data_IF_034870066730
#
_entry.id   IF_034870066730
#
_cell.length_a   1.000
_cell.length_b   1.000
_cell.length_c   1.000
_cell.angle_alpha   90.00
_cell.angle_beta   90.00
_cell.angle_gamma   90.00
#
_symmetry.space_group_name_H-M   'P 1'
#
loop_
_entity.id
_entity.type
_entity.pdbx_description
1 polymer ?
#
# COMPACT_ATOMS: atom_id res chain seq x y z
N UNK A 1 -17.59 14.49 -27.16
CA UNK A 1 -17.38 12.97 -26.96
C UNK A 1 -16.27 12.16 -26.09
N UNK A 2 -16.46 12.86 -24.71
CA UNK A 2 -15.33 12.53 -23.76
C UNK A 2 -16.02 11.02 -22.94
N UNK A 3 -15.54 9.78 -23.35
CA UNK A 3 -15.98 8.42 -22.18
C UNK A 3 -15.18 8.97 -21.44
N UNK A 4 -15.45 9.39 -20.36
CA UNK A 4 -15.13 9.25 -18.87
C UNK A 4 -15.61 7.90 -18.16
N UNK A 5 -15.13 7.08 -19.16
CA UNK A 5 -15.40 5.40 -18.21
C UNK A 5 -15.71 5.37 -17.15
N UNK A 6 -16.72 5.45 -16.68
CA UNK A 6 -17.12 5.32 -15.16
C UNK A 6 -16.21 3.81 -14.09
N UNK A 7 -15.44 4.71 -13.97
CA UNK A 7 -14.58 3.29 -12.89
C UNK A 7 -15.53 3.37 -11.60
N UNK A 8 -16.69 2.48 -11.95
CA UNK A 8 -16.93 2.01 -10.57
C UNK A 8 -15.92 1.39 -9.70
N UNK A 9 -15.21 2.11 -8.46
CA UNK A 9 -14.26 1.53 -7.60
C UNK A 9 -15.25 0.51 -7.37
N UNK A 10 -14.66 -0.93 -7.83
CA UNK A 10 -15.37 -2.11 -7.77
C UNK A 10 -15.48 -2.39 -5.94
N UNK A 11 -16.69 -2.82 -5.32
CA UNK A 11 -16.80 -3.42 -3.76
C UNK A 11 -16.25 -4.53 -3.78
N UNK A 12 -16.25 -5.37 -5.03
CA UNK A 12 -15.80 -6.54 -5.33
C UNK A 12 -13.97 -6.48 -5.45
N UNK A 13 -13.22 -7.52 -4.42
CA UNK A 13 -11.80 -7.99 -4.35
C UNK A 13 -11.43 -8.18 -6.05
N UNK A 14 -10.43 -8.09 -6.32
CA UNK A 14 -9.97 -8.33 -7.57
C UNK A 14 -8.83 -9.49 -6.96
N UNK A 15 -8.90 -9.86 -8.05
CA UNK A 15 -8.13 -11.28 -8.07
C UNK A 15 -7.23 -12.04 -8.87
N UNK A 16 -6.01 -11.60 -9.30
CA UNK A 16 -4.87 -12.56 -9.85
C UNK A 16 -4.39 -13.80 -9.65
N UNK A 17 -4.26 -14.73 -10.73
CA UNK A 17 -3.30 -15.39 -10.59
C UNK A 17 -1.90 -15.67 -10.69
N UNK A 18 -0.86 -15.47 -10.91
CA UNK A 18 0.50 -15.73 -11.03
C UNK A 18 1.71 -16.97 -11.16
N UNK A 19 2.26 -17.45 -11.84
CA UNK A 19 2.67 -18.83 -12.25
C UNK A 19 4.44 -18.68 -11.50
N UNK A 20 4.90 -17.74 -11.78
CA UNK A 20 6.21 -17.20 -11.87
C UNK A 20 6.26 -16.37 -10.79
N UNK A 21 8.04 -16.15 -10.57
CA UNK A 21 8.02 -15.10 -10.39
C UNK A 21 8.23 -13.73 -10.77
N UNK A 22 8.58 -13.93 -12.14
CA UNK A 22 8.62 -12.65 -13.47
C UNK A 22 6.54 -12.42 -13.35
N UNK A 23 6.21 -13.12 -13.31
CA UNK A 23 4.40 -13.07 -13.66
C UNK A 23 3.95 -12.58 -12.16
N UNK A 24 4.62 -12.45 -10.84
CA UNK A 24 4.38 -11.98 -10.26
C UNK A 24 5.23 -9.87 -9.92
N UNK A 25 6.21 -10.38 -10.72
CA UNK A 25 7.07 -8.94 -10.60
C UNK A 25 6.02 -8.21 -11.48
N UNK A 26 5.69 -8.81 -12.89
CA UNK A 26 5.13 -7.82 -13.88
C UNK A 26 3.70 -7.54 -13.22
N UNK A 27 2.89 -8.35 -12.26
CA UNK A 27 1.70 -7.61 -11.78
C UNK A 27 1.66 -6.62 -11.11
N UNK A 28 2.98 -6.66 -10.38
CA UNK A 28 3.14 -5.77 -9.17
C UNK A 28 3.04 -3.42 -9.94
N UNK A 29 3.92 -4.27 -11.48
CA UNK A 29 4.22 -2.97 -12.17
C UNK A 29 2.67 -2.51 -13.01
N UNK A 30 2.24 -4.10 -13.15
CA UNK A 30 0.75 -3.48 -14.16
C UNK A 30 -0.73 -2.86 -13.30
N UNK A 31 -0.24 -3.22 -11.89
CA UNK A 31 -1.20 -3.10 -11.25
C UNK A 31 -1.15 -1.26 -9.96
N UNK A 32 0.03 -1.04 -10.05
CA UNK A 32 0.92 0.40 -9.59
C UNK A 32 -0.20 1.26 -9.79
N UNK A 33 -0.69 1.55 -11.51
CA UNK A 33 -1.82 2.53 -11.92
C UNK A 33 -3.01 2.78 -10.81
N UNK A 34 -3.25 1.46 -10.82
CA UNK A 34 -4.44 1.75 -10.34
C UNK A 34 -4.58 2.44 -8.62
N UNK A 35 -3.16 1.75 -7.64
CA UNK A 35 -3.01 2.27 -6.43
C UNK A 35 -2.82 4.05 -6.61
N UNK A 36 -2.25 4.54 -7.15
CA UNK A 36 -2.25 6.19 -7.50
C UNK A 36 -3.69 6.79 -7.41
N UNK A 37 -4.40 6.16 -8.14
CA UNK A 37 -5.81 6.90 -8.43
C UNK A 37 -6.55 6.32 -7.22
N UNK A 38 -6.44 5.35 -6.29
CA UNK A 38 -6.85 5.31 -5.09
C UNK A 38 -6.80 5.92 -4.15
N UNK A 39 -5.00 6.16 -4.29
CA UNK A 39 -4.95 7.03 -3.39
C UNK A 39 -5.13 8.44 -2.83
N UNK A 40 -5.41 8.61 -1.72
CA UNK A 40 -5.37 10.43 -1.36
C UNK A 40 -4.10 11.61 -2.19
N UNK A 41 -4.30 12.12 -3.04
CA UNK A 41 -2.98 13.09 -3.41
C UNK A 41 -2.38 13.43 -2.45
N UNK A 42 -2.55 13.67 -1.47
CA UNK A 42 -1.80 14.31 -0.29
C UNK A 42 -1.37 13.12 0.91
N UNK A 43 -1.85 12.27 0.66
CA UNK A 43 -0.99 10.76 1.50
C UNK A 43 -0.22 9.99 0.69
N UNK A 44 0.78 9.62 1.56
CA UNK A 44 1.77 7.91 1.06
C UNK A 44 0.99 7.11 0.89
N UNK A 45 1.04 6.46 -0.23
CA UNK A 45 0.65 5.33 -0.58
C UNK A 45 1.22 3.55 0.29
N UNK A 46 0.40 3.63 1.12
CA UNK A 46 0.68 2.19 1.42
C UNK A 46 0.06 0.66 0.89
N UNK A 47 1.15 0.67 1.08
CA UNK A 47 0.60 -1.40 0.34
C UNK A 47 0.94 -2.63 1.57
N UNK A 48 0.05 -3.22 2.20
CA UNK A 48 -0.21 -4.14 3.38
C UNK A 48 0.08 -5.37 2.56
N UNK A 49 1.32 -5.99 2.84
CA UNK A 49 1.18 -7.32 2.33
C UNK A 49 1.00 -8.47 2.87
N UNK A 50 0.36 -9.22 3.14
CA UNK A 50 0.00 -10.48 3.90
C UNK A 50 0.01 -11.52 2.99
N UNK A 51 0.61 -12.72 3.38
CA UNK A 51 0.38 -13.43 3.05
C UNK A 51 1.90 -14.76 4.07
N UNK A 52 1.87 -16.10 4.19
CA UNK A 52 2.86 -17.23 4.58
C UNK A 52 3.91 -16.88 3.94
N UNK A 53 5.22 -17.09 4.56
CA UNK A 53 6.45 -17.56 4.40
C UNK A 53 6.43 -18.10 2.95
N UNK A 54 7.25 -17.45 1.82
CA UNK A 54 7.09 -18.03 0.86
C UNK A 54 5.92 -17.71 -0.75
N UNK A 55 5.17 -16.79 0.15
CA UNK A 55 3.95 -16.62 -0.58
C UNK A 55 4.11 -15.33 -1.51
N UNK A 56 5.16 -15.08 -1.68
CA UNK A 56 6.13 -13.87 -3.02
C UNK A 56 5.80 -11.95 -2.76
N UNK A 57 5.51 -12.00 -1.55
CA UNK A 57 5.51 -10.69 -0.86
C UNK A 57 6.80 -9.64 -1.20
N UNK A 58 8.07 -10.47 -1.01
CA UNK A 58 9.09 -9.67 -1.40
C UNK A 58 9.21 -9.68 -3.01
N UNK A 59 8.92 -11.05 -3.62
CA UNK A 59 8.65 -10.88 -5.06
C UNK A 59 8.25 -9.67 -5.46
N UNK A 60 6.68 -9.30 -5.26
CA UNK A 60 5.91 -8.40 -5.21
C UNK A 60 6.87 -7.15 -5.17
N UNK A 61 7.31 -6.90 -3.94
CA UNK A 61 8.32 -5.53 -3.95
C UNK A 61 9.33 -5.31 -4.93
N UNK A 62 9.97 -6.68 -5.40
CA UNK A 62 10.85 -6.23 -6.12
C UNK A 62 10.43 -5.61 -7.37
N UNK A 63 9.23 -6.13 -8.24
CA UNK A 63 8.26 -5.91 -9.51
C UNK A 63 7.75 -4.45 -9.46
N UNK A 64 7.25 -3.91 -7.76
CA UNK A 64 6.80 -2.49 -7.99
C UNK A 64 8.30 -1.67 -7.77
N UNK A 65 9.35 -2.24 -7.10
CA UNK A 65 10.67 -1.16 -7.43
C UNK A 65 10.86 -1.27 -8.71
N UNK A 66 11.03 -2.14 -9.77
CA UNK A 66 11.48 -2.43 -11.31
C UNK A 66 10.40 -1.45 -12.16
N UNK A 67 9.15 -1.50 -11.41
CA UNK A 67 8.13 -0.41 -12.13
C UNK A 67 8.70 1.18 -11.97
N UNK A 68 8.70 1.14 -10.53
CA UNK A 68 9.25 2.57 -10.11
C UNK A 68 10.57 2.98 -10.99
N UNK A 69 11.53 2.33 -11.54
CA UNK A 69 12.86 2.20 -11.86
C UNK A 69 13.71 2.29 -11.07
N UNK A 70 13.76 1.74 -10.05
CA UNK A 70 15.07 1.59 -8.66
C UNK A 70 15.81 0.31 -9.51
N UNK A 71 17.08 0.53 -9.67
CA UNK A 71 18.36 -0.61 -9.91
C UNK A 71 18.32 -1.12 -8.83
N UNK A 72 18.43 -0.76 -7.90
CA UNK A 72 19.05 -1.28 -6.62
C UNK A 72 18.30 -3.13 -6.55
N UNK A 73 19.21 -4.03 -5.84
CA UNK A 73 18.45 -4.99 -5.38
C UNK A 73 17.94 -5.03 -4.31
N UNK A 74 16.61 -5.85 -4.57
CA UNK A 74 15.48 -5.89 -3.20
C UNK A 74 15.69 -7.44 -2.69
N UNK A 75 15.77 -7.10 -1.48
CA UNK A 75 15.96 -7.71 -0.50
C UNK A 75 15.10 -7.91 0.36
N UNK A 76 14.33 -8.75 0.88
CA UNK A 76 13.30 -8.30 2.11
C UNK A 76 14.78 -7.87 3.72
N UNK A 77 14.28 -6.76 4.04
CA UNK A 77 14.92 -6.08 5.30
C UNK A 77 14.89 -6.88 6.44
N UNK A 78 14.58 -8.21 6.40
CA UNK A 78 14.13 -8.82 7.58
C UNK A 78 15.21 -8.56 8.77
N UNK A 79 15.99 -8.00 8.82
CA UNK A 79 17.00 -8.09 9.94
C UNK A 79 17.36 -6.75 10.39
N UNK A 80 16.87 -5.76 9.44
CA UNK A 80 17.31 -3.91 9.44
C UNK A 80 15.61 -3.49 9.47
N UNK A 81 14.69 -4.08 9.76
CA UNK A 81 13.00 -3.90 9.52
C UNK A 81 12.55 -2.66 8.23
N UNK A 82 13.57 -1.92 7.77
CA UNK A 82 13.58 -1.08 6.43
C UNK A 82 14.29 -0.68 5.94
N UNK A 83 14.52 -0.84 4.59
CA UNK A 83 15.08 -0.26 3.29
C UNK A 83 13.95 0.72 3.01
N UNK A 84 14.88 2.08 2.38
CA UNK A 84 14.67 3.22 1.81
C UNK A 84 15.07 2.94 0.09
N UNK A 85 14.53 3.50 -0.71
CA UNK A 85 15.17 3.37 -1.79
C UNK A 85 14.63 4.61 -3.08
N UNK A 86 15.63 5.64 -2.79
CA UNK A 86 14.60 6.97 -4.15
C UNK A 86 15.14 6.58 -5.21
N UNK A 87 13.98 7.38 -6.06
CA UNK A 87 13.82 6.96 -8.10
C UNK A 87 13.93 8.32 -7.86
N UNK A 88 13.89 9.25 -9.37
CA UNK A 88 13.58 10.06 -10.03
C UNK A 88 12.74 9.89 -11.34
N UNK A 89 12.58 8.88 -11.78
CA UNK A 89 11.70 8.82 -12.95
C UNK A 89 10.86 7.36 -12.90
N UNK A 90 9.57 7.53 -13.18
CA UNK A 90 8.75 6.27 -13.34
C UNK A 90 9.05 5.84 -14.62
N UNK A 91 10.16 5.43 -15.08
CA UNK A 91 10.38 4.46 -16.46
C UNK A 91 10.01 3.72 -16.69
N UNK A 92 9.09 2.84 -16.24
CA UNK A 92 8.20 1.66 -16.77
C UNK A 92 7.03 1.77 -16.39
N UNK A 93 6.07 3.24 -16.12
CA UNK A 93 4.82 3.30 -15.85
C UNK A 93 4.43 4.46 -17.08
N UNK A 94 4.40 4.30 -17.79
CA UNK A 94 3.72 5.22 -19.07
C UNK A 94 2.77 6.05 -18.26
N UNK A 95 1.76 5.14 -18.08
CA UNK A 95 0.00 5.81 -17.83
C UNK A 95 0.20 6.51 -16.31
N UNK A 96 0.95 6.38 -15.83
CA UNK A 96 1.64 6.87 -14.50
C UNK A 96 1.97 8.40 -14.98
N UNK A 97 2.04 9.38 -15.78
CA UNK A 97 2.54 10.46 -16.02
C UNK A 97 1.17 11.36 -15.90
N UNK A 98 0.49 10.78 -14.80
CA UNK A 98 -0.30 12.13 -13.99
C UNK A 98 0.51 13.24 -13.47
N UNK A 99 0.56 14.96 -14.13
CA UNK A 99 1.43 15.51 -13.50
C UNK A 99 1.26 15.79 -12.27
N UNK A 100 0.42 15.31 -11.51
CA UNK A 100 0.02 15.47 -9.57
C UNK A 100 0.65 14.05 -8.60
N UNK A 101 1.32 12.96 -9.56
CA UNK A 101 2.16 12.18 -8.62
C UNK A 101 3.50 12.28 -8.30
N UNK A 102 3.64 12.45 -7.47
CA UNK A 102 4.93 13.45 -6.85
C UNK A 102 6.04 12.32 -5.69
N UNK A 103 5.45 10.61 -6.33
CA UNK A 103 6.47 9.76 -5.95
C UNK A 103 7.94 9.98 -6.17
N UNK A 104 8.95 9.82 -5.20
CA UNK A 104 10.12 10.18 -4.42
C UNK A 104 11.23 8.44 -4.38
N UNK A 105 9.92 8.30 -3.07
CA UNK A 105 10.69 7.20 -2.51
C UNK A 105 9.97 5.54 -2.43
N UNK A 106 10.82 4.65 -1.88
CA UNK A 106 9.76 3.27 -1.94
C UNK A 106 10.66 3.33 -0.91
N UNK A 107 9.85 2.58 0.56
CA UNK A 107 9.86 2.50 1.86
C UNK A 107 9.81 1.02 1.65
N UNK A 108 10.37 -0.07 1.59
CA UNK A 108 10.55 -1.57 2.28
C UNK A 108 10.25 -1.78 3.38
N UNK A 109 9.58 -2.44 4.19
CA UNK A 109 9.14 -2.98 5.57
C UNK A 109 8.95 -4.32 5.27
N UNK A 110 9.87 -4.80 6.45
CA UNK A 110 9.43 -6.65 6.52
C UNK A 110 9.78 -6.42 8.20
N UNK A 111 7.82 -6.98 9.05
CA UNK A 111 7.54 -6.67 10.51
C UNK A 111 7.85 -7.90 10.92
N UNK A 112 8.27 -8.74 9.77
CA UNK A 112 8.39 -10.69 10.53
C UNK A 112 8.83 -10.83 12.08
N UNK A 113 9.93 -9.81 12.59
CA UNK A 113 10.19 -9.82 13.81
C UNK A 113 10.03 -8.74 14.80
N UNK A 114 9.42 -8.17 14.53
CA UNK A 114 8.26 -6.90 15.34
C UNK A 114 7.63 -7.76 16.38
N UNK A 115 7.93 -7.49 17.62
CA UNK A 115 7.00 -7.88 18.81
C UNK A 115 6.53 -7.06 19.28
N UNK A 116 6.67 -5.70 19.16
CA UNK A 116 5.59 -4.84 19.64
C UNK A 116 5.84 -3.71 18.42
N UNK A 117 4.04 -3.07 17.99
CA UNK A 117 3.81 -2.10 17.16
C UNK A 117 4.43 -1.00 17.40
N UNK A 118 4.65 -0.64 18.52
CA UNK A 118 5.59 0.80 18.63
C UNK A 118 7.00 0.66 17.99
N UNK A 119 7.85 -0.71 17.35
CA UNK A 119 9.11 -0.46 17.76
C UNK A 119 9.24 0.35 16.50
N UNK A 120 8.54 -0.12 15.34
CA UNK A 120 8.16 0.98 14.25
C UNK A 120 8.41 2.70 14.22
N UNK A 121 7.75 3.00 15.29
CA UNK A 121 7.98 4.35 15.69
C UNK A 121 9.25 5.04 15.65
N UNK A 122 10.42 4.54 16.17
CA UNK A 122 12.22 4.51 16.18
C UNK A 122 12.62 4.31 14.75
N UNK A 123 12.01 4.18 13.67
CA UNK A 123 12.40 4.20 12.60
C UNK A 123 11.99 5.10 11.71
N UNK A 124 11.15 6.26 12.53
CA UNK A 124 10.73 7.37 11.89
C UNK A 124 9.40 7.38 11.16
N UNK A 125 8.57 6.25 11.42
CA UNK A 125 7.25 5.77 11.43
C UNK A 125 6.33 6.86 10.24
N UNK A 126 5.84 7.97 11.70
CA UNK A 126 5.10 9.04 11.64
C UNK A 126 5.58 9.82 10.25
N UNK A 127 7.21 10.34 10.26
CA UNK A 127 7.78 10.79 9.40
C UNK A 127 7.49 10.34 7.76
N UNK A 128 7.30 9.08 7.88
CA UNK A 128 7.48 8.20 6.56
C UNK A 128 6.09 8.02 6.05
N UNK A 129 5.05 7.81 6.41
CA UNK A 129 3.71 8.12 6.23
C UNK A 129 3.17 9.47 6.29
N UNK A 130 3.58 10.28 6.65
CA UNK A 130 2.74 11.82 6.74
C UNK A 130 3.11 12.17 5.10
N UNK A 131 4.66 11.64 4.07
CA UNK A 131 4.82 12.48 3.09
C UNK A 131 4.23 11.52 2.17
N UNK A 132 3.42 12.11 0.97
CA UNK A 132 2.82 12.14 0.02
C UNK A 132 3.75 11.28 -1.05
N UNK A 133 4.81 11.77 -0.83
CA UNK A 133 5.96 11.48 -2.19
C UNK A 133 6.40 10.05 -1.54
N UNK A 134 6.09 9.22 -0.62
CA UNK A 134 5.82 8.35 -0.51
C UNK A 134 5.59 7.07 -0.74
N UNK A 135 5.96 5.79 -1.21
CA UNK A 135 5.15 4.40 -1.50
C UNK A 135 5.80 3.67 0.00
N UNK A 136 5.37 3.13 0.55
CA UNK A 136 5.61 2.39 1.77
C UNK A 136 4.89 0.71 1.20
N UNK A 137 5.55 -0.49 1.30
CA UNK A 137 5.49 -1.67 1.19
C UNK A 137 6.03 -2.47 2.49
N UNK A 138 4.92 -3.12 3.03
CA UNK A 138 4.92 -3.65 4.19
C UNK A 138 4.73 -4.99 4.70
N UNK A 139 5.66 -5.92 4.13
CA UNK A 139 5.34 -7.31 4.79
C UNK A 139 5.21 -7.65 6.46
N UNK A 140 4.07 -8.61 6.49
CA UNK A 140 3.73 -8.94 8.26
C UNK A 140 3.27 -7.71 8.50
N UNK A 141 2.02 -6.90 7.63
CA UNK A 141 1.80 -5.98 8.40
C UNK A 141 1.07 -6.05 9.68
N UNK A 142 0.22 -7.30 9.81
CA UNK A 142 -0.36 -7.51 11.23
C UNK A 142 0.58 -7.48 12.79
N UNK A 143 1.45 -7.12 12.20
CA UNK A 143 2.38 -7.05 13.46
C UNK A 143 2.63 -5.64 13.58
N UNK A 144 2.16 -4.60 13.16
CA UNK A 144 1.87 -3.50 13.63
C UNK A 144 0.38 -2.61 12.94
N UNK A 145 -0.25 -3.58 13.25
CA UNK A 145 -1.69 -3.14 12.74
C UNK A 145 -2.42 -2.10 13.42
N UNK A 146 -2.39 -1.64 14.92
CA UNK A 146 -2.89 -0.53 15.23
C UNK A 146 -2.28 0.80 14.68
N UNK A 147 -1.30 0.44 14.14
CA UNK A 147 -0.39 1.76 13.65
C UNK A 147 -0.86 2.04 12.01
N UNK A 148 -1.12 1.77 11.45
CA UNK A 148 -1.33 1.17 9.92
C UNK A 148 -2.88 2.52 9.36
N UNK A 149 -2.20 2.85 8.76
CA UNK A 149 -3.45 4.16 8.12
C UNK A 149 -4.18 3.46 7.94
N UNK A 150 -5.22 4.42 7.88
CA UNK A 150 -6.97 3.91 7.35
C UNK A 150 -7.06 3.75 5.86
N UNK A 151 -6.61 4.47 5.21
CA UNK A 151 -5.88 4.13 3.63
C UNK A 151 -5.29 2.98 3.30
N UNK A 152 -4.48 2.28 4.26
CA UNK A 152 -4.02 1.53 3.48
C UNK A 152 -4.57 0.08 2.96
N UNK A 153 -3.74 0.04 1.52
CA UNK A 153 -4.51 -1.34 0.72
C UNK A 153 -3.95 -2.62 0.93
N UNK A 154 -4.41 -3.08 1.72
CA UNK A 154 -4.18 -5.00 1.84
C UNK A 154 -3.96 -5.16 0.14
N UNK A 155 -3.05 -6.64 0.54
CA UNK A 155 -2.78 -7.48 -0.55
C UNK A 155 -2.45 -8.78 0.01
N UNK A 156 -3.07 -9.54 -0.25
CA UNK A 156 -3.37 -10.99 0.35
C UNK A 156 -2.69 -11.65 -0.53
N UNK A 157 -1.83 -12.28 -0.30
CA UNK A 157 -1.12 -13.29 -1.15
C UNK A 157 -1.19 -14.79 -0.40
N UNK A 158 -1.92 -15.79 -1.23
CA UNK A 158 -2.36 -16.94 -0.90
C UNK A 158 -1.62 -18.02 -1.95
N UNK A 159 -1.17 -19.17 -1.68
CA UNK A 159 -0.18 -19.90 -2.14
C UNK A 159 -1.58 -21.64 -2.45
N UNK A 160 -2.45 -21.41 -2.98
CA UNK A 160 -3.70 -22.63 -3.75
C UNK A 160 -2.65 -23.72 -3.80
N UNK A 161 -1.13 -24.04 -4.49
CA UNK A 161 -0.81 -25.10 -5.03
C UNK A 161 0.98 -24.47 -5.02
N UNK A 162 1.29 -24.94 -5.63
CA UNK A 162 2.79 -24.87 -5.74
C UNK A 162 2.98 -24.14 -6.86
N UNK A 163 2.39 -24.30 -7.70
CA UNK A 163 2.62 -23.69 -9.29
C UNK A 163 1.50 -22.12 -9.06
N UNK A 164 0.93 -21.86 -8.06
CA UNK A 164 0.13 -20.78 -8.25
C UNK A 164 0.14 -20.04 -7.13
N UNK A 165 0.14 -18.44 -7.36
CA UNK A 165 0.42 -17.45 -6.16
C UNK A 165 -0.77 -16.62 -6.92
N UNK A 166 -1.92 -16.66 -5.86
CA UNK A 166 -3.16 -15.80 -5.71
C UNK A 166 -3.00 -14.65 -4.96
N UNK A 167 -3.34 -13.46 -5.47
CA UNK A 167 -3.09 -12.18 -5.33
C UNK A 167 -4.18 -11.09 -5.08
N UNK A 168 -5.01 -11.13 -3.97
CA UNK A 168 -5.99 -10.70 -4.06
C UNK A 168 -5.80 -9.41 -3.01
N UNK A 169 -7.06 -8.08 -3.66
CA UNK A 169 -6.78 -7.09 -2.94
C UNK A 169 -8.16 -6.04 -2.93
N UNK A 170 -8.21 -5.43 -2.11
CA UNK A 170 -9.71 -4.34 -2.24
C UNK A 170 -9.57 -2.78 -2.39
N UNK A 171 -9.55 -1.91 -2.95
CA UNK A 171 -9.44 -0.36 -3.01
C UNK A 171 -10.69 0.17 -1.96
N UNK A 172 -10.21 0.25 -0.63
CA UNK A 172 -11.23 0.83 0.40
C UNK A 172 -12.07 2.00 -0.43
N UNK A 173 -13.20 1.92 -0.53
CA UNK A 173 -14.44 2.75 -1.25
C UNK A 173 -14.01 4.17 -0.43
N UNK A 174 -13.89 5.18 -1.09
CA UNK A 174 -13.69 6.43 -0.94
C UNK A 174 -14.71 7.04 -0.03
N UNK A 175 -16.08 6.43 0.09
CA UNK A 175 -17.02 6.27 0.87
C UNK A 175 -17.30 6.13 2.39
N UNK A 176 -16.60 4.75 2.62
CA UNK A 176 -16.26 4.53 3.80
C UNK A 176 -15.38 5.28 4.71
N UNK A 177 -14.54 6.46 4.20
CA UNK A 177 -13.99 6.95 5.45
C UNK A 177 -15.04 8.39 5.65
N UNK A 178 -15.95 8.88 4.63
CA UNK A 178 -16.64 10.08 5.29
C UNK A 178 -17.49 9.74 6.25
N UNK A 179 -18.45 8.37 5.85
CA UNK A 179 -19.37 8.21 7.31
C UNK A 179 -18.07 8.14 8.99
N UNK A 180 -17.34 7.53 8.76
CA UNK A 180 -16.66 7.62 9.99
C UNK A 180 -16.22 9.21 10.63
N UNK A 181 -16.12 9.90 9.54
CA UNK A 181 -15.84 11.49 10.17
C UNK A 181 -16.99 12.59 10.91
N UNK A 182 -17.97 11.73 10.15
CA UNK A 182 -19.12 12.44 10.25
C UNK A 182 -20.08 12.05 11.51
N UNK A 183 -19.56 11.18 12.33
CA UNK A 183 -20.43 10.69 13.52
C UNK A 183 -19.13 10.68 14.62
N UNK A 184 -17.69 11.72 14.64
CA UNK A 184 -17.49 11.89 15.75
C UNK A 184 -17.32 13.15 16.16
N UNK A 185 -18.56 13.78 15.41
CA UNK A 185 -18.71 15.55 15.80
C UNK A 185 -19.85 16.09 16.58
N UNK A 186 -20.43 15.35 16.60
CA UNK A 186 -21.98 15.31 17.35
C UNK A 186 -22.32 14.88 18.73
N UNK A 187 -21.48 15.09 19.19
CA UNK A 187 -21.72 14.85 20.50
C UNK A 187 -21.10 15.88 21.87
N UNK A 188 -21.45 17.36 21.60
CA UNK A 188 -20.98 18.31 22.57
C UNK A 188 -22.81 18.55 23.44
N UNK A 189 -22.66 17.89 24.91
CA UNK A 189 -24.21 18.14 25.69
C UNK A 189 -24.23 19.79 25.51
N UNK A 190 -25.40 20.04 25.22
CA UNK A 190 -25.92 21.75 25.60
C UNK A 190 -25.79 21.96 27.56
N UNK A 191 -25.18 22.76 28.01
CA UNK A 191 -25.51 22.79 29.80
C UNK A 191 -26.83 23.78 29.37
N UNK A 192 -28.05 22.88 30.00
CA UNK A 192 -28.83 23.72 30.48
C UNK A 192 -28.36 24.84 31.84
N UNK A 193 -28.62 25.86 31.58
CA UNK A 193 -28.25 26.91 32.81
C UNK A 193 -30.08 27.25 32.77
N UNK A 194 -30.59 26.82 34.29
CA UNK A 194 -31.85 27.16 34.66
C UNK A 194 -31.45 28.75 35.98
N UNK A 195 -32.64 29.36 35.29
CA UNK A 195 -32.28 30.39 36.09
C UNK A 195 -32.14 31.24 37.23
#
# INVERSE_FOLDING_TARGET
MSNKSSLFLTKQPKEFCTHSSEQTKALAGKILPLFAWAGQKDKSLVLALQGELGAGKTTFVQGLAKALGIKNRITSPTFVLMKKFSFCCLTHCPNLKDKNIKWKNLYHFDCYRIEQPQEILALGWESIIGQNTNIIAIEWPEKIKPLLPSHTIFLKFIMPNEHCRKIVWQIPSLRSQITKNTKAEHKKPIKKYDP
#
